data_IF_822627559906
#
_entry.id   IF_822627559906
#
_cell.length_a   1.000
_cell.length_b   1.000
_cell.length_c   1.000
_cell.angle_alpha   90.00
_cell.angle_beta   90.00
_cell.angle_gamma   90.00
#
_symmetry.space_group_name_H-M   'P 1'
#
loop_
_entity.id
_entity.type
_entity.pdbx_description
1 polymer ?
#
# COMPACT_ATOMS: atom_id res chain seq x y z
N UNK A 1 4.73 -2.29 11.64
CA UNK A 1 4.60 -2.80 10.34
C UNK A 1 2.67 -2.36 10.32
N UNK A 2 2.66 -1.92 9.09
CA UNK A 2 1.39 -1.53 8.78
C UNK A 2 1.14 -2.32 7.75
N UNK A 3 -0.14 -2.65 7.44
CA UNK A 3 -1.00 -3.79 7.26
C UNK A 3 -2.32 -3.11 6.39
N UNK A 4 -2.37 -2.86 5.03
CA UNK A 4 -3.62 -2.71 4.43
C UNK A 4 -4.56 -3.81 3.69
N UNK A 5 -5.63 -3.88 3.55
CA UNK A 5 -5.90 -5.30 2.90
C UNK A 5 -8.24 -4.66 2.33
N UNK A 6 -8.65 -5.23 1.41
CA UNK A 6 -9.97 -4.50 1.09
C UNK A 6 -10.15 -6.00 1.44
N UNK A 7 -11.23 -5.80 1.79
CA UNK A 7 -13.02 -6.63 2.09
C UNK A 7 -14.53 -5.80 1.34
N UNK A 8 -15.64 -7.14 1.10
CA UNK A 8 -16.59 -6.59 0.65
C UNK A 8 -17.74 -5.68 1.56
N UNK A 9 -17.66 -6.26 2.48
CA UNK A 9 -18.22 -5.40 3.88
C UNK A 9 -17.41 -4.32 4.56
N UNK A 10 -17.80 -3.82 5.64
CA UNK A 10 -17.25 -2.92 7.10
C UNK A 10 -16.87 -3.49 8.33
N UNK A 11 -17.32 -4.78 8.09
CA UNK A 11 -17.22 -5.78 9.37
C UNK A 11 -15.95 -5.11 10.09
N UNK A 12 -15.65 -5.20 11.59
CA UNK A 12 -14.44 -5.33 12.31
C UNK A 12 -13.36 -6.42 11.48
N UNK A 13 -12.67 -5.98 11.43
CA UNK A 13 -11.41 -7.54 11.11
C UNK A 13 -10.25 -7.06 11.42
N UNK A 14 -8.91 -7.99 11.75
CA UNK A 14 -8.23 -7.74 12.41
C UNK A 14 -6.77 -8.18 11.97
N UNK A 15 -5.60 -8.34 11.90
CA UNK A 15 -4.55 -8.70 11.97
C UNK A 15 -4.06 -9.90 13.17
N UNK A 16 -3.74 -10.83 12.85
CA UNK A 16 -3.01 -11.75 13.74
C UNK A 16 -1.63 -12.34 13.10
N UNK A 17 -0.90 -12.41 13.90
CA UNK A 17 0.48 -12.17 13.77
C UNK A 17 1.63 -12.91 14.70
N UNK A 18 2.81 -13.50 14.38
CA UNK A 18 3.61 -14.17 15.30
C UNK A 18 4.91 -14.34 14.70
N UNK A 19 5.52 -14.82 15.19
CA UNK A 19 7.17 -15.48 14.89
C UNK A 19 7.06 -16.87 14.36
N UNK A 20 5.85 -17.50 14.39
CA UNK A 20 5.67 -18.97 13.91
C UNK A 20 4.41 -19.02 12.95
N UNK A 21 4.56 -19.83 11.99
CA UNK A 21 3.48 -20.13 10.64
C UNK A 21 1.94 -20.29 11.53
N UNK A 22 2.04 -21.77 11.99
CA UNK A 22 0.96 -21.84 12.70
C UNK A 22 0.20 -21.36 14.03
N UNK A 23 1.61 -20.15 14.69
CA UNK A 23 1.07 -19.58 15.82
C UNK A 23 1.25 -18.18 15.85
N UNK A 24 -0.30 -17.87 15.30
CA UNK A 24 0.16 -16.34 15.45
C UNK A 24 -0.91 -15.46 16.82
N UNK A 25 -0.24 -15.65 17.61
CA UNK A 25 -0.75 -15.08 19.11
C UNK A 25 -1.17 -13.16 19.52
N UNK A 26 -0.25 -12.56 18.49
CA UNK A 26 -0.76 -11.43 18.29
C UNK A 26 -1.99 -10.88 17.61
N UNK A 27 -2.67 -10.37 17.98
CA UNK A 27 -3.94 -9.48 17.27
C UNK A 27 -4.01 -8.23 17.66
N UNK A 28 -4.42 -7.24 16.03
CA UNK A 28 -4.58 -5.88 16.55
C UNK A 28 -5.99 -5.98 15.44
N UNK A 29 -6.75 -5.08 15.90
CA UNK A 29 -7.90 -4.60 15.15
C UNK A 29 -7.22 -3.46 14.04
N UNK A 30 -8.08 -3.52 12.62
CA UNK A 30 -7.90 -2.95 11.34
C UNK A 30 -8.89 -1.58 11.47
N UNK A 31 -8.64 -0.68 11.50
CA UNK A 31 -9.63 0.60 10.86
C UNK A 31 -9.67 0.66 9.73
N UNK A 32 -11.29 0.95 9.38
CA UNK A 32 -11.94 0.94 8.29
C UNK A 32 -12.08 2.35 7.90
N UNK A 33 -11.55 2.40 6.21
CA UNK A 33 -11.96 3.73 5.44
C UNK A 33 -12.38 3.12 4.01
N UNK A 34 -13.16 4.24 3.69
CA UNK A 34 -13.20 3.82 2.35
C UNK A 34 -13.34 5.25 1.84
N UNK A 35 -13.69 5.50 0.32
CA UNK A 35 -14.06 6.60 -0.85
C UNK A 35 -15.07 6.11 -1.21
N UNK A 36 -15.71 7.53 -1.61
CA UNK A 36 -17.30 7.43 -2.37
C UNK A 36 -16.88 8.45 -3.87
N UNK A 37 -17.80 8.09 -4.85
CA UNK A 37 -17.72 8.88 -5.98
C UNK A 37 -17.43 10.01 -6.01
N UNK A 38 -18.26 10.78 -4.71
CA UNK A 38 -18.37 11.96 -4.61
C UNK A 38 -16.84 12.82 -4.25
N UNK A 39 -15.91 11.80 -3.87
CA UNK A 39 -14.87 12.12 -3.25
C UNK A 39 -13.99 12.26 -4.79
N UNK A 40 -14.04 11.65 -5.65
CA UNK A 40 -13.53 12.16 -7.11
C UNK A 40 -13.82 13.11 -7.44
N UNK A 41 -12.10 13.84 -8.46
CA UNK A 41 -12.55 15.21 -8.74
C UNK A 41 -13.03 15.74 -9.92
N UNK A 42 -12.72 14.37 -11.52
CA UNK A 42 -12.94 14.61 -12.54
C UNK A 42 -13.51 13.40 -13.34
N UNK A 43 -13.70 13.06 -14.33
CA UNK A 43 -13.82 12.63 -15.33
C UNK A 43 -12.45 11.70 -15.78
N UNK A 44 -12.25 10.54 -16.00
CA UNK A 44 -13.49 9.49 -16.17
C UNK A 44 -13.74 8.77 -14.08
N UNK A 45 -13.28 9.28 -13.23
CA UNK A 45 -13.13 8.66 -11.95
C UNK A 45 -14.61 9.24 -11.41
N UNK A 46 -15.35 9.89 -12.03
CA UNK A 46 -16.48 10.23 -11.49
C UNK A 46 -17.71 9.65 -12.29
N UNK A 47 -17.55 8.99 -13.48
CA UNK A 47 -18.09 8.71 -14.60
C UNK A 47 -18.46 7.33 -14.25
N UNK A 48 -19.77 6.81 -14.72
CA UNK A 48 -20.30 5.56 -14.55
C UNK A 48 -19.56 4.08 -15.09
N UNK A 49 -18.53 4.56 -15.76
CA UNK A 49 -17.62 3.89 -16.72
C UNK A 49 -16.35 3.55 -15.65
N UNK A 50 -15.55 4.87 -15.16
CA UNK A 50 -14.67 5.12 -14.46
C UNK A 50 -14.49 4.46 -13.62
N UNK A 51 -15.43 4.51 -12.60
CA UNK A 51 -15.84 4.62 -11.35
C UNK A 51 -16.23 3.19 -11.01
N UNK A 52 -15.58 2.34 -9.77
CA UNK A 52 -16.22 1.05 -9.43
C UNK A 52 -15.89 1.53 -7.65
N UNK A 53 -16.80 0.83 -7.10
CA UNK A 53 -16.55 1.15 -5.54
C UNK A 53 -15.71 0.16 -4.72
N UNK A 54 -14.77 0.95 -3.95
CA UNK A 54 -13.15 0.26 -3.73
C UNK A 54 -13.69 -0.61 -2.71
N UNK A 55 -14.95 -0.98 -2.10
CA UNK A 55 -15.22 -1.20 -0.83
C UNK A 55 -14.40 -1.21 0.44
N UNK A 56 -14.31 -1.81 1.38
CA UNK A 56 -14.06 -1.50 2.73
C UNK A 56 -12.73 -1.85 2.83
N UNK A 57 -11.62 -0.58 2.52
CA UNK A 57 -10.08 -0.89 3.21
C UNK A 57 -9.83 -0.73 4.58
N UNK A 58 -9.08 -1.58 5.14
CA UNK A 58 -8.84 -2.09 6.25
C UNK A 58 -7.38 -1.56 7.06
N UNK A 59 -6.88 -0.69 7.69
CA UNK A 59 -5.37 -0.29 8.16
C UNK A 59 -5.35 -0.65 9.39
N UNK A 60 -4.21 -2.14 9.38
CA UNK A 60 -4.34 -2.49 10.71
C UNK A 60 -2.40 -2.34 10.99
N UNK A 61 -2.22 -1.63 12.31
CA UNK A 61 -0.82 -1.90 12.64
C UNK A 61 0.17 -2.53 13.52
N UNK A 62 0.49 -3.75 13.44
CA UNK A 62 1.12 -4.05 14.35
C UNK A 62 2.88 -3.70 14.81
N UNK A 63 2.61 -3.33 16.27
CA UNK A 63 3.66 -3.12 16.97
C UNK A 63 4.64 -4.27 17.13
N UNK A 64 5.60 -3.68 18.85
CA UNK A 64 6.30 -4.51 19.48
C UNK A 64 6.74 -5.58 18.75
N UNK A 65 7.60 -5.24 17.17
CA UNK A 65 8.06 -6.29 16.36
C UNK A 65 9.48 -6.47 16.53
N UNK A 66 9.78 -7.36 16.89
CA UNK A 66 11.70 -7.80 16.86
C UNK A 66 12.44 -7.63 15.77
N UNK A 67 13.42 -6.80 16.17
CA UNK A 67 14.11 -6.36 14.72
C UNK A 67 14.58 -7.87 14.18
N UNK A 68 14.48 -7.42 12.91
CA UNK A 68 15.39 -8.83 11.98
C UNK A 68 14.89 -9.92 12.21
N UNK A 69 13.98 -9.74 12.60
CA UNK A 69 12.73 -11.58 12.27
C UNK A 69 11.78 -11.25 11.79
N UNK A 70 11.36 -12.47 11.28
CA UNK A 70 10.68 -13.05 10.10
C UNK A 70 9.23 -13.12 11.55
N UNK A 71 8.43 -12.17 10.45
CA UNK A 71 6.58 -12.79 11.01
C UNK A 71 5.87 -12.99 10.04
N UNK A 72 5.22 -14.20 10.28
CA UNK A 72 3.65 -14.64 9.46
C UNK A 72 2.40 -14.19 10.39
N UNK A 73 1.68 -13.71 9.16
CA UNK A 73 0.23 -12.40 9.66
C UNK A 73 -0.57 -13.32 8.95
N UNK A 74 -1.90 -13.29 9.51
CA UNK A 74 -3.30 -13.26 8.51
C UNK A 74 -4.03 -12.09 9.03
N UNK A 75 -4.88 -11.51 7.92
CA UNK A 75 -5.86 -10.71 7.74
C UNK A 75 -7.31 -11.64 8.16
N UNK A 76 -8.47 -10.49 8.43
CA UNK A 76 -9.77 -11.38 8.32
C UNK A 76 -10.25 -10.84 9.64
N UNK A 77 -11.40 -11.94 10.16
CA UNK A 77 -12.01 -12.33 11.49
C UNK A 77 -12.95 -13.83 11.47
N UNK A 78 -12.84 -14.01 12.81
CA UNK A 78 -13.68 -15.07 13.00
C UNK A 78 -14.86 -15.53 11.79
N UNK A 79 -15.83 -14.63 12.05
CA UNK A 79 -16.81 -14.12 11.20
C UNK A 79 -16.89 -14.37 9.38
N UNK A 80 -15.54 -13.90 9.08
CA UNK A 80 -15.52 -13.75 8.21
C UNK A 80 -14.74 -14.45 7.17
N UNK A 81 -13.77 -15.28 7.50
CA UNK A 81 -12.52 -15.89 7.69
C UNK A 81 -11.66 -15.21 7.56
N UNK A 82 -10.19 -16.11 7.46
CA UNK A 82 -9.13 -15.59 7.57
C UNK A 82 -8.28 -15.57 6.10
N UNK A 83 -7.49 -14.43 5.69
CA UNK A 83 -6.38 -14.94 4.57
C UNK A 83 -5.65 -15.87 4.38
N UNK A 84 -4.89 -16.29 3.44
CA UNK A 84 -3.68 -17.08 3.28
C UNK A 84 -2.57 -16.70 4.39
N UNK A 85 -1.85 -17.22 4.96
CA UNK A 85 -0.68 -16.77 5.40
C UNK A 85 0.34 -16.25 4.90
N UNK A 86 0.51 -15.00 4.83
CA UNK A 86 1.75 -13.73 4.44
C UNK A 86 2.95 -14.09 5.45
N UNK A 87 3.90 -13.56 5.05
CA UNK A 87 4.90 -13.21 5.75
C UNK A 87 6.23 -11.58 5.61
N UNK A 88 6.90 -11.65 6.52
CA UNK A 88 7.81 -10.37 6.04
C UNK A 88 8.94 -10.17 7.45
N UNK A 89 10.02 -9.92 6.69
CA UNK A 89 11.00 -9.53 8.09
C UNK A 89 11.21 -8.13 8.03
N UNK A 90 11.06 -8.13 9.63
CA UNK A 90 11.05 -6.70 9.98
C UNK A 90 12.61 -6.36 9.52
N UNK A 91 12.57 -4.64 9.55
CA UNK A 91 13.66 -4.19 9.30
C UNK A 91 14.68 -4.18 10.72
N UNK A 92 16.46 -4.00 10.70
CA UNK A 92 17.12 -4.23 11.58
C UNK A 92 18.14 -3.49 11.81
N UNK A 93 17.73 -1.84 12.08
CA UNK A 93 18.70 -0.59 12.21
C UNK A 93 20.08 -0.84 12.54
N UNK A 94 20.99 -1.95 13.36
CA UNK A 94 22.35 -2.70 13.42
C UNK A 94 22.75 -3.34 12.15
N UNK A 95 22.43 -3.27 10.65
CA UNK A 95 22.74 -4.22 9.82
C UNK A 95 23.68 -3.54 9.20
N UNK A 96 24.66 -3.66 8.31
CA UNK A 96 25.59 -3.05 7.98
C UNK A 96 25.29 -2.76 6.62
N UNK A 97 23.97 -3.48 6.24
CA UNK A 97 23.63 -3.60 4.92
C UNK A 97 22.06 -3.05 4.68
N UNK A 98 21.82 -2.33 3.66
CA UNK A 98 20.70 -2.47 3.29
C UNK A 98 20.37 -2.91 2.09
N UNK A 99 19.17 -3.62 2.20
CA UNK A 99 18.89 -4.49 0.45
C UNK A 99 17.17 -3.68 0.21
N UNK A 100 17.61 -3.03 -1.46
CA UNK A 100 16.15 -2.36 -1.62
C UNK A 100 16.25 -2.76 -2.93
N UNK A 101 14.81 -2.88 -3.63
CA UNK A 101 14.39 -2.90 -4.77
C UNK A 101 13.44 -1.60 -5.14
N UNK A 102 14.13 -0.89 -6.32
CA UNK A 102 13.24 0.47 -6.24
C UNK A 102 12.96 0.66 -7.69
N UNK A 103 11.73 0.62 -8.10
CA UNK A 103 11.08 0.63 -9.36
C UNK A 103 10.11 1.62 -9.75
N UNK A 104 9.97 2.10 -10.93
CA UNK A 104 8.80 2.97 -11.43
C UNK A 104 7.82 2.77 -12.34
N UNK A 105 6.98 3.36 -13.15
CA UNK A 105 6.41 3.18 -14.30
C UNK A 105 5.93 1.82 -14.42
N UNK A 106 5.52 0.84 -13.42
CA UNK A 106 5.28 -0.83 -13.64
C UNK A 106 4.03 -0.81 -14.03
N UNK A 107 2.66 -0.08 -13.83
CA UNK A 107 1.43 -0.33 -14.62
C UNK A 107 0.86 -1.56 -14.09
N UNK A 108 0.09 -2.30 -14.89
CA UNK A 108 -0.42 -3.83 -14.86
C UNK A 108 -0.72 -4.23 -15.53
N UNK A 109 -0.86 -5.33 -15.94
CA UNK A 109 -1.04 -6.41 -17.05
C UNK A 109 -2.55 -7.08 -16.53
N UNK A 110 -3.46 -7.19 -17.76
CA UNK A 110 -4.21 -8.33 -17.87
C UNK A 110 -4.27 -9.52 -19.09
N UNK A 111 -4.53 -10.37 -18.69
CA UNK A 111 -3.97 -11.99 -19.72
C UNK A 111 -5.22 -11.01 -21.21
N UNK A 112 -6.19 -10.62 -21.06
CA UNK A 112 -7.20 -9.58 -22.31
C UNK A 112 -7.05 -8.18 -22.68
N UNK A 113 -7.56 -8.02 -23.80
CA UNK A 113 -7.72 -6.60 -24.37
C UNK A 113 -8.56 -5.79 -23.69
N UNK A 114 -8.44 -4.73 -23.08
CA UNK A 114 -9.35 -3.64 -22.52
C UNK A 114 -9.01 -2.66 -23.26
N UNK A 115 -10.14 -1.69 -22.81
CA UNK A 115 -10.39 -0.24 -23.17
C UNK A 115 -9.33 0.87 -23.17
N UNK A 116 -8.46 0.10 -21.53
CA UNK A 116 -7.20 1.17 -21.50
C UNK A 116 -6.23 0.06 -21.54
N UNK A 117 -5.02 1.09 -22.22
CA UNK A 117 -3.82 0.52 -21.90
C UNK A 117 -3.47 -0.09 -20.72
N UNK A 118 -2.75 -1.48 -20.81
CA UNK A 118 -2.18 -2.19 -19.95
C UNK A 118 -1.26 -2.35 -20.18
N UNK A 119 0.33 -2.31 -19.12
CA UNK A 119 1.47 -2.96 -19.45
C UNK A 119 1.69 -3.75 -19.04
N UNK A 120 1.96 -4.69 -20.63
CA UNK A 120 2.61 -5.93 -20.24
C UNK A 120 3.79 -6.69 -19.43
N UNK A 121 4.90 -5.80 -19.48
CA UNK A 121 5.79 -5.67 -19.36
C UNK A 121 5.80 -6.19 -17.49
N UNK A 122 4.56 -5.91 -16.76
CA UNK A 122 4.61 -4.95 -15.19
C UNK A 122 4.29 -6.89 -14.80
N UNK A 123 4.08 -7.84 -14.88
CA UNK A 123 4.08 -9.43 -15.12
C UNK A 123 5.81 -9.94 -15.07
N UNK A 124 6.84 -9.15 -15.60
CA UNK A 124 7.83 -9.61 -16.00
C UNK A 124 8.88 -8.54 -14.61
N UNK A 125 8.60 -7.89 -14.62
CA UNK A 125 9.00 -6.94 -13.13
C UNK A 125 8.75 -7.72 -12.17
N UNK A 126 7.60 -7.68 -12.12
CA UNK A 126 7.04 -8.52 -10.64
C UNK A 126 7.48 -10.26 -10.35
N UNK A 127 7.94 -10.47 -11.66
CA UNK A 127 8.23 -12.23 -12.17
C UNK A 127 9.90 -12.02 -11.08
N UNK A 128 10.70 -11.18 -11.75
CA UNK A 128 12.02 -10.78 -11.78
C UNK A 128 12.30 -10.04 -10.06
N UNK A 129 11.50 -9.37 -9.18
CA UNK A 129 11.55 -9.28 -8.39
C UNK A 129 11.29 -10.16 -6.72
N UNK A 130 9.90 -10.45 -7.32
CA UNK A 130 9.79 -12.01 -6.48
C UNK A 130 10.89 -12.97 -6.06
N UNK A 131 11.41 -13.30 -7.76
CA UNK A 131 12.22 -14.52 -7.42
C UNK A 131 14.02 -13.86 -6.51
N UNK A 132 13.97 -12.45 -6.73
CA UNK A 132 14.96 -11.68 -5.96
C UNK A 132 14.83 -11.80 -4.56
N UNK A 133 13.94 -11.65 -4.47
CA UNK A 133 13.01 -11.53 -3.00
C UNK A 133 13.47 -12.57 -1.75
N UNK A 134 12.79 -14.06 -3.05
CA UNK A 134 13.04 -14.98 -2.07
C UNK A 134 14.77 -15.58 -2.08
N UNK A 135 15.46 -15.55 -3.02
CA UNK A 135 16.66 -15.55 -2.97
C UNK A 135 17.26 -14.66 -1.72
N UNK A 136 16.73 -14.01 -1.49
CA UNK A 136 17.85 -13.15 -0.62
C UNK A 136 17.15 -13.78 1.02
N UNK A 137 16.07 -14.67 1.02
CA UNK A 137 15.78 -15.51 2.76
C UNK A 137 15.57 -14.36 3.72
N UNK A 138 15.87 -14.64 4.93
CA UNK A 138 16.10 -13.96 5.70
C UNK A 138 16.39 -12.64 6.14
N UNK A 139 17.28 -12.51 4.85
CA UNK A 139 17.76 -10.52 5.09
C UNK A 139 16.68 -9.61 5.09
N UNK A 140 16.36 -8.51 5.58
CA UNK A 140 15.11 -7.48 5.51
C UNK A 140 15.72 -6.63 4.64
N UNK A 141 14.81 -7.08 3.44
CA UNK A 141 14.50 -5.75 2.29
C UNK A 141 13.12 -4.68 2.59
N UNK A 142 13.38 -4.03 1.82
CA UNK A 142 11.96 -3.44 1.36
C UNK A 142 12.02 -3.20 -0.40
N UNK A 143 10.94 -2.99 -0.60
CA UNK A 143 10.32 -3.04 -2.10
C UNK A 143 9.82 -1.33 -1.87
N UNK A 144 10.12 -0.35 -2.88
CA UNK A 144 9.78 0.60 -3.44
C UNK A 144 9.23 0.98 -4.59
N UNK A 145 7.85 1.39 -4.78
CA UNK A 145 7.75 1.35 -6.33
C UNK A 145 7.58 3.11 -5.86
N UNK A 146 8.26 3.88 -7.54
CA UNK A 146 8.47 5.23 -7.31
C UNK A 146 7.81 6.33 -8.16
N UNK A 147 6.28 6.01 -8.00
CA UNK A 147 5.73 6.92 -8.88
C UNK A 147 4.91 6.20 -10.23
N UNK A 148 4.23 6.76 -10.77
CA UNK A 148 3.62 5.82 -12.49
C UNK A 148 3.08 4.61 -11.77
N UNK A 149 1.97 4.40 -10.85
CA UNK A 149 1.81 2.87 -10.07
C UNK A 149 0.96 1.81 -11.10
N UNK A 150 -0.17 2.31 -10.96
CA UNK A 150 -1.20 1.45 -12.08
C UNK A 150 -1.64 2.05 -13.24
N UNK A 151 -1.46 3.39 -13.89
CA UNK A 151 -1.77 4.26 -14.66
C UNK A 151 -3.56 3.70 -14.76
N UNK A 152 -4.32 4.15 -13.77
CA UNK A 152 -5.47 3.73 -13.31
C UNK A 152 -6.23 4.70 -14.18
N UNK A 153 -5.63 6.49 -13.99
CA UNK A 153 -6.03 7.34 -14.78
C UNK A 153 -7.47 7.59 -14.51
N UNK A 154 -7.78 7.40 -13.49
CA UNK A 154 -9.78 7.56 -13.51
C UNK A 154 -10.18 6.37 -13.50
N UNK A 155 -10.09 5.16 -14.34
CA UNK A 155 -10.79 3.91 -14.39
C UNK A 155 -10.24 3.17 -13.10
N UNK A 156 -10.90 2.59 -11.97
CA UNK A 156 -10.30 2.33 -10.74
C UNK A 156 -10.20 0.69 -10.75
N UNK A 157 -11.10 0.15 -11.71
CA UNK A 157 -10.76 -1.42 -11.94
C UNK A 157 -9.10 -1.58 -12.18
N UNK A 158 -8.80 -0.84 -12.85
CA UNK A 158 -7.18 -0.84 -13.05
C UNK A 158 -6.52 -1.05 -11.42
N UNK A 159 -6.58 -0.29 -10.59
CA UNK A 159 -6.60 -0.52 -8.92
C UNK A 159 -6.70 -1.78 -8.65
N UNK A 160 -7.52 -2.56 -8.82
CA UNK A 160 -7.65 -3.72 -8.46
C UNK A 160 -6.99 -4.50 -9.05
N UNK A 161 -6.66 -4.60 -10.38
CA UNK A 161 -5.97 -5.42 -11.07
C UNK A 161 -4.32 -4.87 -10.62
N UNK A 162 -3.84 -4.09 -10.12
CA UNK A 162 -2.38 -3.89 -9.66
C UNK A 162 -2.40 -4.57 -8.65
N UNK A 163 -3.05 -4.13 -7.53
CA UNK A 163 -3.09 -4.70 -6.19
C UNK A 163 -2.90 -6.63 -6.24
N UNK A 164 -4.18 -6.63 -6.94
CA UNK A 164 -4.42 -8.27 -6.95
C UNK A 164 -2.61 -8.97 -7.83
N UNK A 165 -2.08 -8.19 -8.66
CA UNK A 165 -0.76 -8.50 -9.16
C UNK A 165 0.58 -8.27 -8.36
N UNK A 166 0.33 -7.96 -7.19
CA UNK A 166 1.30 -6.98 -6.18
C UNK A 166 1.03 -7.93 -5.10
N UNK A 167 -0.23 -8.88 -4.70
CA UNK A 167 -0.03 -9.42 -3.87
C UNK A 167 0.50 -10.35 -3.19
N UNK A 168 1.06 -11.48 -3.94
CA UNK A 168 1.71 -12.61 -4.08
C UNK A 168 3.76 -12.08 -3.22
N UNK A 169 3.94 -10.85 -3.58
CA UNK A 169 5.05 -9.84 -3.06
C UNK A 169 4.65 -9.43 -1.70
N UNK A 170 3.47 -9.09 -1.07
CA UNK A 170 3.47 -9.19 0.35
C UNK A 170 3.98 -7.88 0.82
N UNK A 171 4.88 -7.08 0.61
CA UNK A 171 5.40 -6.26 0.94
C UNK A 171 6.22 -5.07 -0.20
N UNK A 172 5.16 -4.59 -0.70
CA UNK A 172 5.61 -3.36 -1.67
C UNK A 172 5.34 -2.27 -0.90
N UNK A 173 6.28 -1.44 -0.60
CA UNK A 173 5.87 0.31 -0.14
C UNK A 173 5.76 1.04 -1.05
N UNK A 174 4.93 1.40 -1.69
CA UNK A 174 4.09 2.30 -2.43
C UNK A 174 4.19 3.92 -2.20
N UNK A 175 5.95 4.09 -2.95
CA UNK A 175 6.05 5.89 -3.00
C UNK A 175 5.44 6.40 -3.96
N UNK A 176 4.87 7.69 -3.62
CA UNK A 176 4.40 8.77 -4.71
C UNK A 176 5.52 9.76 -5.02
N UNK A 177 6.77 9.48 -5.05
CA UNK A 177 7.61 10.92 -5.63
C UNK A 177 6.56 11.68 -6.19
N UNK A 178 6.20 12.82 -5.91
CA UNK A 178 6.21 14.41 -6.18
C UNK A 178 7.28 14.33 -7.37
N UNK A 179 7.03 13.31 -8.57
CA UNK A 179 8.10 13.89 -9.94
C UNK A 179 7.09 14.76 -10.61
N UNK A 180 7.47 16.17 -10.19
CA UNK A 180 6.90 17.29 -11.54
C UNK A 180 7.05 16.44 -13.00
N UNK A 181 5.70 16.70 -13.58
CA UNK A 181 5.66 15.89 -14.83
C UNK A 181 4.92 14.55 -14.86
N UNK A 182 4.35 14.11 -13.90
CA UNK A 182 3.35 12.48 -13.98
C UNK A 182 1.58 13.46 -14.15
N UNK A 183 1.00 12.33 -14.53
CA UNK A 183 -0.56 12.29 -14.81
C UNK A 183 -1.29 13.18 -13.98
N UNK A 184 -0.93 13.25 -12.92
CA UNK A 184 -1.84 13.91 -11.43
C UNK A 184 -2.45 15.48 -11.78
N UNK A 185 -3.31 15.96 -11.36
CA UNK A 185 -3.61 17.22 -11.78
C UNK A 185 -3.09 17.83 -10.61
N UNK A 186 -1.80 19.34 -11.15
CA UNK A 186 -1.42 20.10 -10.24
C UNK A 186 -2.41 20.82 -8.82
N UNK A 187 -2.64 20.16 -8.22
CA UNK A 187 -3.37 21.02 -7.61
C UNK A 187 -3.05 20.59 -5.75
N UNK A 188 -1.77 19.99 -5.34
CA UNK A 188 -0.91 19.98 -3.91
C UNK A 188 0.50 21.10 -3.76
N UNK A 189 0.98 21.85 -4.89
CA UNK A 189 1.62 22.53 -4.96
C UNK A 189 1.90 23.97 -3.64
N UNK A 190 0.04 24.24 -3.58
CA UNK A 190 0.49 25.48 -2.82
C UNK A 190 0.08 25.03 -1.04
N UNK A 191 0.22 23.76 -0.54
CA UNK A 191 0.08 23.54 0.73
C UNK A 191 1.64 23.04 1.37
N UNK A 192 2.84 22.95 0.78
CA UNK A 192 4.03 23.08 0.74
C UNK A 192 5.14 23.87 1.53
N UNK A 193 4.76 25.13 1.49
CA UNK A 193 5.24 26.42 0.83
C UNK A 193 5.23 27.44 1.66
N UNK A 194 4.74 27.17 3.30
CA UNK A 194 4.81 27.59 4.56
C UNK A 194 5.39 26.51 6.22
N UNK A 195 6.74 26.59 5.80
CA UNK A 195 7.01 25.92 7.25
C UNK A 195 8.94 25.35 7.18
N UNK A 196 9.17 26.07 7.67
CA UNK A 196 10.85 25.97 8.07
C UNK A 196 10.60 24.71 8.83
N UNK A 197 10.78 23.92 8.91
CA UNK A 197 11.78 22.70 10.04
C UNK A 197 12.17 21.71 9.87
N UNK A 198 13.47 21.24 10.35
CA UNK A 198 14.84 21.09 10.17
C UNK A 198 15.00 19.63 10.05
N UNK A 199 15.30 18.40 8.78
CA UNK A 199 15.60 17.23 8.60
C UNK A 199 16.24 16.47 9.88
N UNK A 200 15.59 15.43 10.42
CA UNK A 200 15.44 14.46 11.04
C UNK A 200 14.58 13.31 10.65
N UNK A 201 15.53 11.91 10.25
CA UNK A 201 15.22 10.34 9.60
C UNK A 201 14.66 9.52 10.92
N UNK A 202 13.37 9.40 10.66
CA UNK A 202 12.72 8.49 11.78
C UNK A 202 11.35 8.05 10.74
N UNK A 203 11.54 6.42 10.01
CA UNK A 203 10.14 5.82 10.50
C UNK A 203 9.33 5.54 9.60
N UNK A 204 10.03 4.76 8.25
CA UNK A 204 8.91 4.55 6.61
C UNK A 204 8.61 3.17 6.65
N UNK A 205 7.55 2.23 6.37
CA UNK A 205 6.88 2.36 5.04
C UNK A 205 5.44 2.95 4.92
N UNK A 206 5.60 3.94 4.25
CA UNK A 206 4.10 4.09 4.15
C UNK A 206 3.00 3.23 3.53
N UNK A 207 2.79 2.36 3.82
CA UNK A 207 1.52 1.62 2.79
C UNK A 207 0.59 3.00 2.80
N UNK A 208 0.50 2.72 1.27
CA UNK A 208 -0.77 3.39 0.71
C UNK A 208 -1.26 4.78 1.14
N UNK A 209 -0.63 5.54 1.57
CA UNK A 209 -1.00 6.90 1.58
C UNK A 209 -1.14 8.10 0.97
N UNK A 210 -0.90 8.32 -0.21
CA UNK A 210 -1.11 9.25 -1.36
C UNK A 210 -1.53 8.49 -2.43
N UNK A 211 -1.92 7.39 -2.80
CA UNK A 211 -2.33 6.91 -4.44
C UNK A 211 -3.61 7.16 -4.79
N UNK A 212 -3.90 7.95 -3.60
CA UNK A 212 -5.86 8.48 -4.27
C UNK A 212 -5.71 9.83 -4.59
N UNK A 213 -4.86 10.49 -5.35
CA UNK A 213 -4.32 11.55 -5.59
C UNK A 213 -5.63 12.30 -6.42
N UNK A 214 -6.54 11.17 -6.80
CA UNK A 214 -7.77 11.73 -7.45
C UNK A 214 -8.87 11.83 -6.27
N UNK A 215 -8.86 11.79 -5.06
CA UNK A 215 -9.69 12.71 -4.62
C UNK A 215 -9.32 13.79 -4.17
N UNK A 216 -10.28 14.76 -4.34
CA UNK A 216 -10.55 15.96 -4.11
C UNK A 216 -11.78 16.66 -3.16
N UNK A 217 -12.44 15.52 -2.39
CA UNK A 217 -12.70 16.17 -1.29
C UNK A 217 -12.07 15.09 -0.23
N UNK A 218 -11.58 15.74 0.83
CA UNK A 218 -11.13 14.54 2.35
C UNK A 218 -11.73 14.43 3.27
N UNK A 219 -13.15 13.78 3.08
CA UNK A 219 -13.94 13.11 3.52
C UNK A 219 -13.49 12.57 5.00
N UNK A 220 -13.07 12.93 5.91
CA UNK A 220 -12.32 12.73 7.23
C UNK A 220 -10.63 12.90 6.67
N UNK A 221 -10.15 13.51 8.17
CA UNK A 221 -8.38 13.25 7.12
C UNK A 221 -8.11 11.98 7.01
N UNK A 222 -8.07 11.56 5.63
CA UNK A 222 -7.05 10.46 5.51
C UNK A 222 -6.00 10.27 6.44
N UNK A 223 -4.95 11.38 6.51
CA UNK A 223 -3.81 11.63 7.47
C UNK A 223 -4.24 12.57 8.38
N UNK A 224 -4.40 12.30 9.77
CA UNK A 224 -4.03 13.26 10.66
C UNK A 224 -2.37 12.43 11.60
N UNK A 225 -1.66 12.66 11.40
CA UNK A 225 -0.61 12.36 12.37
C UNK A 225 -1.13 12.44 13.87
N UNK A 226 -0.82 11.54 14.44
CA UNK A 226 -0.79 11.62 15.35
C UNK A 226 0.19 12.50 16.33
N UNK A 227 -0.02 13.67 16.51
CA UNK A 227 0.32 14.85 17.01
C UNK A 227 0.23 14.69 18.78
N UNK A 228 1.14 14.27 18.98
CA UNK A 228 1.64 14.74 20.82
C UNK A 228 0.75 14.05 21.60
N UNK A 229 1.58 12.94 22.59
CA UNK A 229 1.11 12.98 24.03
C UNK A 229 2.75 13.03 24.61
N UNK A 230 3.03 13.51 24.94
CA UNK A 230 4.32 13.83 25.72
C UNK A 230 3.74 14.82 27.19
N UNK A 231 3.37 13.80 28.14
CA UNK A 231 4.36 14.04 29.75
C UNK A 231 4.19 12.90 30.27
#
# INVERSE_FOLDING_TARGET
>A
MRVMFVTHDGKDNSVRYGLTRGKMEQTVGARVLRYEREDMCHAPATDSVGWRDPGYIHDGVMTDLRKGKRYYYQVGSDSGGWSDIFSFVTPNAHLKETIAFLFGDMGTSTPYTTFDRTQEESSSTLKWISRDIDAIGDKPAFVSHIGDISYARGYSWLWDNFFNQIEPMGVVNVGCPIVSGSTCPETLLNLLEQGHLPLKISTIPLILGLCILCICRPRQTFFQGVTNITS
#
